data_IF_418329713187
#
_entry.id   IF_418329713187
#
_cell.length_a   1.000
_cell.length_b   1.000
_cell.length_c   1.000
_cell.angle_alpha   90.00
_cell.angle_beta   90.00
_cell.angle_gamma   90.00
#
_symmetry.space_group_name_H-M   'P 1'
#
loop_
_entity.id
_entity.type
_entity.pdbx_description
1 polymer ?
#
# COMPACT_ATOMS: atom_id res chain seq x y z
N UNK A 1 55.57 -32.63 45.38
CA UNK A 1 54.83 -31.21 45.47
C UNK A 1 53.74 -30.97 44.50
N UNK A 2 52.58 -30.87 44.34
CA UNK A 2 51.57 -30.50 42.95
C UNK A 2 51.79 -29.82 42.99
N UNK A 3 51.90 -29.02 41.85
CA UNK A 3 51.98 -27.90 41.27
C UNK A 3 51.12 -27.46 40.88
N UNK A 4 50.55 -26.42 41.90
CA UNK A 4 49.10 -25.06 42.03
C UNK A 4 49.28 -24.07 41.14
N UNK A 5 48.47 -23.57 39.98
CA UNK A 5 48.22 -22.96 39.31
C UNK A 5 47.35 -21.80 39.85
N UNK A 6 47.90 -20.37 39.86
CA UNK A 6 46.93 -19.22 39.88
C UNK A 6 45.84 -18.65 38.60
N UNK A 7 44.70 -18.22 38.56
CA UNK A 7 43.70 -17.83 37.18
C UNK A 7 44.78 -17.60 36.59
N UNK A 8 45.48 -16.48 36.25
CA UNK A 8 46.60 -16.73 35.33
C UNK A 8 47.56 -17.16 34.88
N UNK A 9 48.03 -18.08 35.62
CA UNK A 9 48.59 -19.30 34.60
C UNK A 9 47.62 -20.34 34.44
N UNK A 10 46.23 -20.70 34.79
CA UNK A 10 45.22 -20.97 33.92
C UNK A 10 44.89 -20.66 32.62
N UNK A 11 45.16 -18.74 32.64
CA UNK A 11 44.53 -18.81 31.09
C UNK A 11 46.16 -19.00 30.00
N UNK A 12 46.93 -18.41 30.52
CA UNK A 12 47.93 -18.84 29.65
C UNK A 12 48.53 -20.29 29.45
N UNK A 13 47.64 -21.35 30.15
CA UNK A 13 47.92 -22.80 30.18
C UNK A 13 47.12 -23.27 28.86
N UNK A 14 45.74 -22.69 29.70
CA UNK A 14 45.00 -23.51 28.39
C UNK A 14 44.00 -22.59 27.19
N UNK A 15 44.85 -21.42 27.01
CA UNK A 15 44.07 -20.02 26.08
C UNK A 15 42.78 -19.39 26.42
N UNK A 16 42.13 -20.23 27.79
CA UNK A 16 40.56 -19.35 28.37
C UNK A 16 41.11 -17.83 28.37
N UNK A 17 40.11 -17.02 28.67
CA UNK A 17 39.54 -16.02 29.32
C UNK A 17 39.79 -15.89 30.39
N UNK A 18 40.01 -14.44 31.48
CA UNK A 18 40.57 -14.73 32.61
C UNK A 18 39.09 -14.92 33.33
N UNK A 19 37.79 -14.11 32.85
CA UNK A 19 36.63 -14.14 33.01
C UNK A 19 35.32 -15.33 32.93
N UNK A 20 36.17 -15.92 31.71
CA UNK A 20 35.68 -17.48 31.57
C UNK A 20 36.19 -18.52 32.73
N UNK A 21 37.42 -18.89 33.11
CA UNK A 21 38.17 -19.30 33.58
C UNK A 21 37.00 -19.08 34.92
N UNK A 22 36.67 -17.81 35.77
CA UNK A 22 36.11 -17.70 36.88
C UNK A 22 34.63 -17.87 36.32
N UNK A 23 33.95 -18.11 35.70
CA UNK A 23 32.71 -18.37 34.98
C UNK A 23 32.40 -19.82 35.30
N UNK A 24 33.35 -21.08 35.29
CA UNK A 24 33.90 -22.12 34.64
C UNK A 24 33.68 -22.39 36.44
N UNK A 25 34.91 -21.77 36.91
CA UNK A 25 34.68 -22.14 38.49
C UNK A 25 33.80 -21.98 39.32
N UNK A 26 33.01 -20.91 39.29
CA UNK A 26 31.73 -21.35 39.93
C UNK A 26 30.63 -21.98 39.31
N UNK A 27 30.56 -22.02 38.22
CA UNK A 27 29.40 -23.18 38.03
C UNK A 27 30.01 -24.43 38.54
N UNK A 28 31.51 -25.12 38.42
CA UNK A 28 31.70 -26.06 38.83
C UNK A 28 31.88 -25.90 40.39
N UNK A 29 31.44 -24.76 41.66
CA UNK A 29 31.14 -25.05 42.78
C UNK A 29 30.00 -25.36 42.70
N UNK A 30 28.92 -24.57 42.09
CA UNK A 30 27.74 -24.75 42.20
C UNK A 30 27.38 -26.02 42.23
N UNK A 31 27.68 -26.90 41.45
CA UNK A 31 27.64 -28.49 40.84
C UNK A 31 28.46 -29.29 41.63
N UNK A 32 28.86 -28.69 42.61
CA UNK A 32 29.22 -29.74 43.72
C UNK A 32 31.19 -29.56 43.68
N UNK A 33 31.80 -29.48 42.65
CA UNK A 33 33.33 -29.41 42.25
C UNK A 33 34.02 -28.11 43.04
N UNK A 34 34.55 -28.83 44.09
CA UNK A 34 35.47 -27.99 44.97
C UNK A 34 36.81 -27.44 44.81
N UNK A 35 37.23 -26.08 44.09
CA UNK A 35 38.31 -25.57 43.74
C UNK A 35 39.19 -24.96 44.76
N UNK A 36 40.35 -25.25 45.29
CA UNK A 36 40.89 -24.67 46.68
C UNK A 36 41.06 -23.44 46.68
N UNK A 37 40.83 -22.61 47.48
CA UNK A 37 40.85 -21.14 47.96
C UNK A 37 41.77 -20.65 48.81
N UNK A 38 42.47 -20.01 48.32
CA UNK A 38 43.33 -18.96 49.65
C UNK A 38 42.49 -17.64 49.34
N UNK A 39 42.91 -17.12 50.69
CA UNK A 39 41.97 -16.05 50.88
C UNK A 39 41.80 -14.57 50.49
N UNK A 40 42.70 -15.20 49.20
CA UNK A 40 41.93 -13.81 48.24
C UNK A 40 41.84 -14.57 46.46
N UNK A 41 42.51 -16.08 46.46
CA UNK A 41 42.70 -16.64 45.16
C UNK A 41 42.24 -18.09 45.10
N UNK A 42 41.58 -18.22 44.06
CA UNK A 42 41.69 -19.45 43.77
C UNK A 42 42.82 -20.36 43.24
N UNK A 43 43.07 -21.41 43.99
CA UNK A 43 44.40 -22.33 43.00
C UNK A 43 44.10 -23.54 42.30
N UNK A 44 44.16 -23.88 41.13
CA UNK A 44 43.86 -25.12 40.38
C UNK A 44 45.08 -26.03 40.76
N UNK A 45 44.70 -27.02 40.63
CA UNK A 45 45.55 -28.19 40.38
C UNK A 45 45.29 -28.50 38.93
N UNK A 46 46.39 -29.26 38.34
CA UNK A 46 46.70 -30.10 37.13
C UNK A 46 45.01 -30.78 36.35
N UNK A 47 44.95 -31.06 37.17
CA UNK A 47 42.92 -31.76 36.79
C UNK A 47 42.38 -30.73 36.86
N UNK A 48 41.92 -29.58 37.51
CA UNK A 48 41.25 -28.77 37.23
C UNK A 48 41.43 -27.92 35.76
N UNK A 49 42.43 -27.73 35.33
CA UNK A 49 42.97 -27.32 34.30
C UNK A 49 42.60 -28.27 32.84
N UNK A 50 42.93 -29.56 32.98
CA UNK A 50 42.46 -29.94 32.30
C UNK A 50 40.27 -30.11 32.16
N UNK A 51 40.37 -30.03 33.31
CA UNK A 51 38.38 -30.16 33.23
C UNK A 51 37.94 -29.05 32.61
N UNK A 52 38.63 -27.55 32.80
CA UNK A 52 38.39 -26.65 32.45
C UNK A 52 38.12 -26.62 31.18
N UNK A 53 39.92 -27.00 30.09
CA UNK A 53 39.59 -27.27 28.72
C UNK A 53 38.50 -27.72 28.18
N UNK A 54 38.19 -29.15 28.88
CA UNK A 54 37.10 -30.03 28.25
C UNK A 54 36.11 -28.71 28.23
N UNK A 55 35.36 -28.64 29.47
CA UNK A 55 34.02 -27.85 29.45
C UNK A 55 34.30 -26.55 28.10
N UNK A 56 35.21 -25.66 27.93
CA UNK A 56 35.92 -24.70 27.69
C UNK A 56 35.27 -25.49 25.84
N UNK A 57 36.45 -26.30 25.51
CA UNK A 57 36.01 -27.28 24.10
C UNK A 57 34.83 -27.30 23.77
N UNK A 58 33.96 -28.59 24.35
CA UNK A 58 32.86 -28.81 24.74
C UNK A 58 31.68 -27.46 24.17
N UNK A 59 32.01 -26.66 24.88
CA UNK A 59 31.16 -25.19 24.81
C UNK A 59 31.62 -24.22 23.30
N UNK A 60 32.75 -24.38 23.45
CA UNK A 60 33.28 -23.73 21.96
C UNK A 60 32.84 -24.23 20.75
N UNK A 61 32.63 -25.51 20.76
CA UNK A 61 32.26 -26.64 19.28
C UNK A 61 31.15 -27.06 19.20
N UNK A 62 30.35 -27.03 20.24
CA UNK A 62 28.81 -27.75 20.29
C UNK A 62 27.94 -26.55 20.48
N UNK A 63 28.03 -25.69 20.85
CA UNK A 63 26.49 -24.50 21.13
C UNK A 63 26.07 -24.88 22.12
N UNK A 64 26.56 -25.92 22.96
CA UNK A 64 25.47 -26.34 24.18
C UNK A 64 25.70 -25.56 25.38
N UNK A 65 24.73 -25.51 26.42
CA UNK A 65 24.40 -24.84 27.28
C UNK A 65 25.57 -24.98 28.36
N UNK A 66 26.69 -24.51 28.86
CA UNK A 66 27.67 -24.32 29.47
C UNK A 66 27.14 -25.42 31.28
N UNK A 67 26.10 -24.90 31.64
CA UNK A 67 25.10 -25.22 32.75
C UNK A 67 24.98 -26.97 32.31
N UNK A 68 24.54 -27.28 31.39
CA UNK A 68 23.58 -28.53 30.88
C UNK A 68 25.63 -29.51 30.57
N UNK A 69 26.41 -29.00 30.20
CA UNK A 69 27.53 -29.81 30.51
C UNK A 69 28.16 -30.19 31.40
N UNK A 70 28.48 -29.16 32.73
CA UNK A 70 28.94 -29.64 33.56
C UNK A 70 28.45 -30.91 34.42
N UNK A 71 27.22 -31.19 34.57
CA UNK A 71 26.73 -32.41 35.09
C UNK A 71 27.24 -33.98 34.42
N UNK A 72 27.32 -33.99 32.90
CA UNK A 72 28.09 -34.66 32.42
C UNK A 72 29.77 -35.12 32.59
N UNK A 73 30.36 -34.45 32.36
CA UNK A 73 31.85 -34.20 32.05
C UNK A 73 31.94 -34.57 34.07
N UNK A 74 31.55 -34.27 34.89
CA UNK A 74 31.55 -34.90 36.55
C UNK A 74 30.60 -35.97 36.63
N UNK A 75 29.73 -36.38 36.08
CA UNK A 75 29.47 -37.95 35.96
C UNK A 75 30.17 -38.96 34.96
N UNK A 76 30.68 -38.37 34.01
CA UNK A 76 31.89 -39.58 33.72
C UNK A 76 33.67 -39.41 34.19
N UNK A 77 33.67 -38.36 35.06
CA UNK A 77 34.97 -38.09 35.92
C UNK A 77 34.52 -39.70 37.18
N UNK A 78 33.59 -40.04 37.62
CA UNK A 78 33.29 -40.97 38.68
C UNK A 78 33.43 -42.49 38.36
N UNK A 79 33.88 -42.91 37.57
CA UNK A 79 34.06 -44.17 36.99
C UNK A 79 35.54 -44.63 38.01
N UNK A 80 35.39 -45.45 39.09
CA UNK A 80 36.19 -45.63 39.97
C UNK A 80 37.56 -46.52 39.18
N UNK A 81 39.21 -46.35 39.80
CA UNK A 81 40.11 -46.82 39.21
C UNK A 81 39.97 -48.22 39.40
N UNK A 82 40.27 -48.99 38.41
CA UNK A 82 40.45 -50.42 39.03
C UNK A 82 41.26 -51.04 39.56
N UNK A 83 40.85 -51.71 41.04
CA UNK A 83 42.02 -52.63 41.70
C UNK A 83 42.23 -53.95 41.04
N UNK A 84 43.41 -53.96 41.09
CA UNK A 84 44.00 -55.35 40.62
C UNK A 84 44.27 -56.68 41.64
N UNK A 85 43.41 -57.87 41.56
CA UNK A 85 43.80 -59.13 41.31
C UNK A 85 43.23 -59.95 42.64
N UNK A 86 42.22 -60.48 42.78
CA UNK A 86 42.36 -61.69 42.92
C UNK A 86 40.71 -61.73 43.19
N UNK A 87 39.75 -62.95 43.10
CA UNK A 87 40.11 -64.44 43.13
C UNK A 87 39.61 -65.28 41.89
N UNK A 88 39.95 -66.48 41.84
CA UNK A 88 39.67 -67.40 40.75
C UNK A 88 38.25 -68.45 41.29
N UNK A 89 37.49 -67.77 40.96
CA UNK A 89 36.33 -68.69 40.86
C UNK A 89 34.96 -68.06 40.11
N UNK A 90 35.05 -67.08 39.56
CA UNK A 90 33.59 -66.67 38.42
C UNK A 90 33.60 -66.45 37.28
N UNK A 91 34.24 -67.66 36.60
CA UNK A 91 34.34 -67.38 35.03
C UNK A 91 33.24 -67.67 34.44
N UNK A 92 32.64 -69.01 35.01
CA UNK A 92 31.40 -69.16 34.57
C UNK A 92 30.32 -68.39 34.21
N UNK A 93 29.98 -67.66 35.30
CA UNK A 93 28.91 -66.29 34.94
C UNK A 93 28.89 -64.94 34.69
N UNK A 94 29.95 -64.50 34.17
CA UNK A 94 30.65 -63.33 33.41
C UNK A 94 30.31 -63.64 32.24
N UNK A 95 31.13 -64.16 31.51
CA UNK A 95 30.67 -64.93 30.06
C UNK A 95 29.69 -64.97 29.42
N UNK A 96 28.31 -65.28 30.30
CA UNK A 96 27.15 -65.39 30.19
C UNK A 96 26.53 -64.16 29.95
N UNK A 97 27.01 -63.08 31.16
CA UNK A 97 26.45 -61.60 31.21
C UNK A 97 27.43 -60.57 30.44
N UNK A 98 28.55 -60.62 29.77
CA UNK A 98 28.96 -60.25 28.93
C UNK A 98 28.51 -60.20 27.43
N UNK A 99 28.28 -61.52 27.10
CA UNK A 99 27.72 -62.44 25.97
C UNK A 99 26.14 -61.16 26.06
N UNK A 100 25.48 -61.07 27.24
CA UNK A 100 24.09 -60.82 26.90
C UNK A 100 24.00 -59.19 26.64
N UNK A 101 24.91 -58.52 27.63
CA UNK A 101 25.48 -57.13 27.46
C UNK A 101 25.49 -56.66 25.44
N UNK A 102 26.57 -57.89 25.00
CA UNK A 102 26.90 -57.73 23.75
C UNK A 102 26.09 -57.99 22.82
N UNK A 103 24.83 -58.83 23.04
CA UNK A 103 23.91 -58.78 22.32
C UNK A 103 22.65 -58.03 22.55
N UNK A 104 22.29 -56.92 23.36
CA UNK A 104 21.75 -55.80 23.43
C UNK A 104 22.26 -55.04 23.02
N UNK A 105 23.62 -54.79 22.71
CA UNK A 105 24.16 -53.58 22.12
C UNK A 105 24.03 -54.08 20.37
N UNK A 106 24.20 -55.47 20.26
CA UNK A 106 23.86 -55.85 19.06
C UNK A 106 22.37 -55.44 18.44
N UNK A 107 21.28 -55.25 19.13
CA UNK A 107 20.19 -55.15 18.69
C UNK A 107 19.54 -53.76 18.73
N UNK A 108 20.76 -52.76 20.21
CA UNK A 108 20.49 -51.82 19.93
C UNK A 108 21.22 -50.97 18.52
N UNK A 109 22.14 -51.57 18.18
CA UNK A 109 22.60 -50.84 16.16
C UNK A 109 21.49 -51.41 15.57
N UNK A 110 21.24 -52.97 15.59
CA UNK A 110 20.08 -53.47 14.11
C UNK A 110 19.04 -52.26 14.65
N UNK A 111 18.18 -51.80 15.64
CA UNK A 111 17.37 -50.56 15.74
C UNK A 111 17.82 -49.40 15.67
N UNK A 112 18.98 -48.90 15.69
CA UNK A 112 19.54 -47.53 15.00
C UNK A 112 19.72 -47.47 13.43
N UNK A 113 20.19 -48.26 12.91
CA UNK A 113 19.93 -49.04 11.64
C UNK A 113 18.49 -48.59 11.21
N UNK A 114 17.83 -49.32 11.47
CA UNK A 114 16.34 -49.24 10.98
C UNK A 114 15.59 -48.63 11.33
N UNK A 115 15.78 -47.08 12.25
CA UNK A 115 15.02 -46.48 12.29
C UNK A 115 15.79 -44.83 11.43
N UNK A 116 17.48 -45.00 11.51
CA UNK A 116 18.24 -44.10 10.41
C UNK A 116 17.70 -44.37 8.64
N UNK A 117 17.15 -45.57 8.66
CA UNK A 117 16.69 -46.09 7.43
C UNK A 117 15.24 -45.69 7.03
N UNK A 118 14.04 -45.81 8.06
CA UNK A 118 13.22 -44.81 8.20
C UNK A 118 13.27 -43.38 8.12
N UNK A 119 14.53 -42.59 8.79
CA UNK A 119 14.45 -41.39 8.81
C UNK A 119 14.95 -40.72 6.96
N UNK A 120 15.74 -41.84 6.45
CA UNK A 120 15.91 -41.48 5.25
C UNK A 120 14.76 -41.47 4.24
N UNK A 121 14.50 -42.86 4.17
CA UNK A 121 12.92 -43.08 3.84
C UNK A 121 12.06 -41.54 3.66
N UNK A 122 11.70 -41.17 5.01
CA UNK A 122 10.77 -39.94 5.33
C UNK A 122 11.23 -38.90 4.69
N UNK A 123 12.67 -38.84 5.01
CA UNK A 123 13.59 -37.50 3.99
C UNK A 123 13.07 -37.21 2.07
N UNK A 124 13.50 -38.57 1.64
CA UNK A 124 13.50 -38.43 0.49
C UNK A 124 12.14 -38.56 0.27
N UNK A 125 10.94 -38.77 0.60
CA UNK A 125 9.14 -38.47 0.69
C UNK A 125 9.27 -36.67 0.71
N UNK A 126 9.50 -36.32 2.06
CA UNK A 126 9.45 -34.69 1.99
C UNK A 126 10.44 -34.12 1.12
N UNK A 127 11.83 -34.33 0.14
CA UNK A 127 12.35 -34.03 -0.62
C UNK A 127 11.28 -33.86 -1.50
N UNK A 128 10.59 -35.27 -2.29
CA UNK A 128 9.83 -35.21 -3.02
C UNK A 128 8.41 -34.36 -3.32
N UNK A 129 8.16 -34.31 -2.08
CA UNK A 129 6.87 -33.55 -2.02
C UNK A 129 7.48 -32.17 -1.96
N UNK A 130 8.33 -31.83 -1.62
CA UNK A 130 8.75 -30.17 -1.93
C UNK A 130 9.04 -29.90 -2.94
N UNK A 131 9.51 -30.90 -3.58
CA UNK A 131 9.75 -30.68 -5.36
C UNK A 131 8.55 -30.57 -6.01
N UNK A 132 7.54 -31.55 -5.46
CA UNK A 132 6.50 -30.96 -6.46
C UNK A 132 5.80 -29.84 -5.96
N UNK A 133 5.66 -29.80 -4.73
CA UNK A 133 4.71 -28.00 -4.35
C UNK A 133 5.92 -26.88 -5.03
N UNK A 134 6.72 -27.15 -5.35
CA UNK A 134 8.05 -25.71 -6.09
C UNK A 134 7.08 -26.04 -7.83
N UNK A 135 7.40 -27.04 -8.24
CA UNK A 135 6.99 -27.04 -9.61
C UNK A 135 5.43 -26.59 -10.27
N UNK A 136 4.10 -27.01 -8.86
CA UNK A 136 2.99 -26.56 -8.93
C UNK A 136 2.99 -25.20 -8.26
N UNK A 137 4.27 -24.47 -7.80
CA UNK A 137 3.94 -22.93 -7.48
C UNK A 137 4.77 -22.32 -9.03
N UNK A 138 5.57 -23.18 -9.50
CA UNK A 138 5.91 -22.69 -10.68
C UNK A 138 4.51 -22.56 -11.77
N UNK A 139 3.57 -23.15 -11.70
CA UNK A 139 2.63 -23.01 -12.96
C UNK A 139 1.85 -22.44 -12.55
N UNK A 140 1.93 -21.87 -11.31
CA UNK A 140 0.42 -21.06 -10.71
C UNK A 140 1.30 -19.62 -10.68
N UNK A 141 2.61 -19.24 -10.67
CA UNK A 141 3.34 -18.25 -11.25
C UNK A 141 2.74 -17.82 -12.64
N UNK A 142 3.24 -18.95 -13.49
CA UNK A 142 2.75 -18.84 -15.14
C UNK A 142 1.33 -18.76 -15.18
N UNK A 143 0.72 -19.00 -15.07
CA UNK A 143 -1.09 -19.01 -14.96
C UNK A 143 -1.00 -17.52 -14.79
N UNK A 144 -0.62 -16.94 -13.36
CA UNK A 144 -0.77 -15.78 -12.97
C UNK A 144 -0.02 -14.60 -13.78
N UNK A 145 0.68 -14.87 -14.07
CA UNK A 145 2.13 -13.86 -15.27
C UNK A 145 1.09 -13.58 -16.87
N UNK A 146 0.35 -14.49 -17.30
CA UNK A 146 -0.31 -14.58 -18.40
C UNK A 146 -1.22 -13.99 -18.01
N UNK A 147 -2.50 -14.07 -17.33
CA UNK A 147 -3.92 -13.59 -16.93
C UNK A 147 -3.31 -12.24 -16.65
N UNK A 148 -2.63 -11.61 -15.90
CA UNK A 148 -2.63 -10.46 -15.27
C UNK A 148 -1.94 -9.86 -16.64
N UNK A 149 -1.23 -9.79 -17.92
CA UNK A 149 -0.33 -9.47 -19.30
C UNK A 149 -1.90 -9.22 -20.07
N UNK A 150 -2.92 -10.56 -20.01
CA UNK A 150 -3.99 -10.69 -20.40
C UNK A 150 -5.08 -9.58 -20.29
N UNK A 151 -5.26 -9.40 -18.90
CA UNK A 151 -6.05 -8.45 -18.22
C UNK A 151 -5.57 -6.94 -18.56
N UNK A 152 -4.42 -6.84 -18.19
CA UNK A 152 -3.92 -5.40 -19.04
C UNK A 152 -3.65 -5.44 -20.07
N UNK A 153 -3.81 -5.74 -21.13
CA UNK A 153 -4.58 -5.91 -22.67
C UNK A 153 -6.24 -5.34 -22.72
N UNK A 154 -6.48 -6.19 -21.66
CA UNK A 154 -8.35 -5.59 -22.41
C UNK A 154 -8.32 -4.15 -21.18
N UNK A 155 -7.53 -4.18 -20.20
CA UNK A 155 -7.68 -2.57 -19.73
C UNK A 155 -7.38 -1.21 -20.79
N UNK A 156 -6.17 -1.66 -21.41
CA UNK A 156 -6.04 -1.07 -22.10
C UNK A 156 -6.74 -0.34 -23.50
N UNK A 157 -7.06 -1.42 -23.81
CA UNK A 157 -8.71 -1.53 -25.27
C UNK A 157 -9.48 -0.57 -24.52
N UNK A 158 -9.61 -0.83 -23.40
CA UNK A 158 -10.94 -0.47 -22.32
C UNK A 158 -10.59 1.55 -22.29
N UNK A 159 -9.81 1.52 -22.37
CA UNK A 159 -8.95 3.14 -22.31
C UNK A 159 -9.08 3.53 -23.35
N UNK A 160 -8.44 3.22 -24.68
CA UNK A 160 -8.58 3.29 -25.64
C UNK A 160 -9.76 3.90 -26.27
N UNK A 161 -10.51 2.73 -26.13
CA UNK A 161 -11.76 3.07 -26.81
C UNK A 161 -12.68 4.18 -26.06
N UNK A 162 -12.86 4.43 -24.41
CA UNK A 162 -13.02 5.33 -24.09
C UNK A 162 -12.64 6.92 -23.82
N UNK A 163 -11.58 6.74 -24.63
CA UNK A 163 -10.66 7.86 -25.40
C UNK A 163 -11.23 8.86 -26.21
N UNK A 164 -11.84 7.56 -27.47
CA UNK A 164 -12.10 7.64 -28.46
C UNK A 164 -13.60 8.28 -28.89
N UNK A 165 -14.49 7.55 -27.46
CA UNK A 165 -15.64 7.98 -27.48
C UNK A 165 -15.96 9.29 -26.85
N UNK A 166 -15.29 9.66 -26.16
CA UNK A 166 -15.04 11.05 -25.49
C UNK A 166 -14.60 11.84 -26.67
N UNK A 167 -13.56 11.65 -26.78
CA UNK A 167 -13.34 12.43 -28.24
C UNK A 167 -14.26 12.38 -29.37
N UNK A 168 -15.11 12.04 -30.13
CA UNK A 168 -16.44 11.79 -30.77
C UNK A 168 -17.57 12.35 -30.34
N UNK A 169 -17.78 12.31 -29.02
CA UNK A 169 -18.89 13.06 -28.34
C UNK A 169 -18.21 14.55 -28.14
N UNK A 170 -17.12 14.91 -27.85
CA UNK A 170 -16.57 16.53 -27.85
C UNK A 170 -16.59 16.93 -29.03
N UNK A 171 -16.49 16.29 -30.53
CA UNK A 171 -16.83 16.89 -31.77
C UNK A 171 -17.92 16.80 -32.15
N UNK A 172 -18.70 15.94 -31.94
CA UNK A 172 -20.43 16.02 -31.81
C UNK A 172 -20.92 17.59 -30.97
N UNK A 173 -20.25 17.39 -30.21
CA UNK A 173 -21.37 18.27 -29.39
C UNK A 173 -20.76 20.05 -29.82
N UNK A 174 -18.93 19.94 -29.95
CA UNK A 174 -18.78 21.43 -30.84
C UNK A 174 -19.36 21.65 -32.07
N UNK A 175 -20.04 20.73 -32.87
CA UNK A 175 -20.37 20.76 -34.42
C UNK A 175 -22.11 21.19 -34.31
N UNK A 176 -22.69 20.50 -33.21
CA UNK A 176 -23.85 20.91 -32.25
C UNK A 176 -23.70 22.03 -31.98
N UNK A 177 -23.14 22.90 -31.06
CA UNK A 177 -23.12 23.92 -30.51
C UNK A 177 -22.88 25.26 -31.67
N UNK A 178 -21.68 24.67 -32.99
CA UNK A 178 -21.34 25.68 -33.75
C UNK A 178 -23.08 25.56 -35.02
N UNK A 179 -23.47 25.17 -35.09
CA UNK A 179 -25.08 25.01 -35.50
C UNK A 179 -25.90 25.74 -34.93
N UNK A 180 -26.19 25.70 -33.65
CA UNK A 180 -27.16 26.36 -33.19
C UNK A 180 -26.53 27.91 -33.01
N UNK A 181 -25.76 28.43 -32.46
CA UNK A 181 -24.85 29.56 -32.66
C UNK A 181 -24.95 30.39 -33.76
N UNK A 182 -24.98 29.38 -35.21
CA UNK A 182 -25.13 30.17 -36.22
C UNK A 182 -26.59 30.31 -36.67
N UNK A 183 -27.64 29.36 -35.76
CA UNK A 183 -29.46 29.34 -35.95
C UNK A 183 -29.91 30.40 -35.24
N UNK A 184 -29.11 30.90 -33.92
CA UNK A 184 -28.94 31.63 -33.55
C UNK A 184 -29.04 33.03 -33.89
N UNK A 185 -28.02 33.57 -34.52
CA UNK A 185 -27.50 34.36 -34.77
C UNK A 185 -28.45 34.76 -36.09
N UNK A 186 -28.70 33.94 -37.06
CA UNK A 186 -29.49 34.14 -38.33
C UNK A 186 -31.30 34.43 -37.42
N UNK A 187 -31.58 34.08 -36.33
CA UNK A 187 -32.75 34.34 -35.85
C UNK A 187 -32.70 35.91 -35.24
N UNK A 188 -31.97 36.59 -34.65
CA UNK A 188 -31.54 37.41 -34.16
C UNK A 188 -31.68 38.81 -35.29
N UNK A 189 -30.54 38.66 -36.46
CA UNK A 189 -30.45 39.38 -37.49
C UNK A 189 -32.25 39.45 -38.19
N UNK A 190 -32.98 38.25 -38.13
CA UNK A 190 -34.59 38.37 -38.63
C UNK A 190 -35.09 39.34 -37.56
N UNK A 191 -35.35 38.68 -36.17
CA UNK A 191 -35.49 39.70 -35.27
C UNK A 191 -35.58 41.06 -35.16
N UNK A 192 -33.86 41.59 -35.79
CA UNK A 192 -34.04 42.73 -35.68
C UNK A 192 -34.16 43.69 -37.40
N UNK A 193 -34.86 42.83 -38.17
CA UNK A 193 -35.18 43.49 -39.50
C UNK A 193 -36.65 43.94 -39.03
N UNK A 194 -37.32 42.81 -38.61
CA UNK A 194 -38.78 42.82 -37.90
C UNK A 194 -38.86 44.17 -36.87
N UNK A 195 -37.89 44.10 -35.81
CA UNK A 195 -38.16 45.51 -34.74
C UNK A 195 -37.66 46.53 -36.25
N UNK A 196 -36.80 46.84 -36.73
CA UNK A 196 -36.59 47.66 -37.15
C UNK A 196 -38.17 47.86 -38.66
N UNK A 197 -38.17 47.20 -39.02
CA UNK A 197 -39.56 47.39 -39.76
C UNK A 197 -40.92 47.84 -39.29
N UNK A 198 -41.24 47.34 -37.77
CA UNK A 198 -42.00 48.13 -36.68
C UNK A 198 -42.43 49.43 -36.71
N UNK A 199 -40.78 49.68 -36.11
CA UNK A 199 -40.63 51.43 -35.93
C UNK A 199 -40.84 52.35 -37.03
N UNK A 200 -40.01 52.01 -38.11
CA UNK A 200 -40.14 52.20 -39.31
C UNK A 200 -41.74 52.85 -39.74
N UNK A 201 -42.50 51.40 -39.79
CA UNK A 201 -44.18 51.74 -39.44
C UNK A 201 -44.53 53.14 -38.50
N UNK A 202 -44.31 52.58 -37.71
CA UNK A 202 -45.10 53.46 -36.58
C UNK A 202 -44.54 55.26 -36.95
N UNK A 203 -43.13 54.92 -36.95
CA UNK A 203 -42.62 56.33 -36.94
C UNK A 203 -43.30 57.01 -38.09
N UNK A 204 -43.86 56.47 -39.31
CA UNK A 204 -44.64 56.69 -40.58
C UNK A 204 -45.93 57.28 -39.98
N UNK A 205 -46.65 56.30 -39.69
CA UNK A 205 -47.96 56.52 -38.93
C UNK A 205 -47.72 57.39 -38.40
N UNK A 206 -46.69 57.85 -37.07
CA UNK A 206 -47.23 59.05 -36.56
C UNK A 206 -47.13 60.29 -36.99
N UNK A 207 -45.90 60.14 -38.54
CA UNK A 207 -45.75 61.82 -39.12
C UNK A 207 -47.24 62.06 -39.96
N UNK A 208 -47.59 60.99 -40.47
CA UNK A 208 -48.82 60.83 -41.72
C UNK A 208 -49.89 61.54 -40.23
N UNK A 209 -50.20 60.92 -39.06
CA UNK A 209 -51.49 61.39 -37.98
C UNK A 209 -50.79 63.19 -37.78
N UNK A 210 -49.32 63.27 -37.46
CA UNK A 210 -49.25 64.46 -37.33
C UNK A 210 -49.70 65.75 -37.92
N UNK A 211 -49.40 65.15 -39.96
CA UNK A 211 -50.20 65.95 -40.88
C UNK A 211 -50.97 66.06 -40.94
N UNK A 212 -52.03 65.20 -40.36
CA UNK A 212 -53.35 65.23 -40.87
C UNK A 212 -54.10 66.00 -39.86
N UNK A 213 -53.27 65.86 -38.40
CA UNK A 213 -53.55 67.25 -37.65
C UNK A 213 -53.68 68.74 -37.55
N UNK A 214 -52.03 68.84 -38.30
CA UNK A 214 -52.01 69.87 -38.62
C UNK A 214 -52.76 70.27 -39.77
N UNK A 215 -53.32 69.70 -40.89
CA UNK A 215 -54.41 70.20 -41.93
C UNK A 215 -55.49 70.44 -41.18
N UNK A 216 -56.19 69.91 -40.52
CA UNK A 216 -57.52 69.67 -39.45
C UNK A 216 -56.88 70.99 -38.62
N UNK A 217 -56.23 71.63 -38.44
CA UNK A 217 -55.89 72.82 -37.56
C UNK A 217 -55.85 73.97 -38.60
N UNK A 218 -55.02 73.64 -39.41
CA UNK A 218 -55.49 74.98 -40.14
C UNK A 218 -56.37 75.56 -41.25
N UNK A 219 -57.35 73.95 -41.42
CA UNK A 219 -58.59 74.20 -42.09
C UNK A 219 -59.61 74.53 -41.22
N UNK A 220 -59.71 74.34 -39.63
CA UNK A 220 -60.31 75.09 -38.48
C UNK A 220 -59.91 76.44 -38.54
N UNK A 221 -58.95 76.99 -38.49
CA UNK A 221 -58.46 78.02 -38.69
C UNK A 221 -59.49 79.19 -39.49
N UNK A 222 -58.75 78.27 -41.26
CA UNK A 222 -59.36 79.00 -42.18
C UNK A 222 -60.90 79.30 -42.30
N UNK A 223 -61.72 78.32 -41.50
CA UNK A 223 -63.35 78.33 -41.64
C UNK A 223 -63.44 79.52 -40.19
N UNK A 224 -63.04 79.24 -39.71
CA UNK A 224 -62.98 80.73 -38.05
C UNK A 224 -62.68 81.84 -38.92
N UNK A 225 -61.57 82.29 -39.42
CA UNK A 225 -61.38 83.30 -40.28
C UNK A 225 -62.70 83.41 -41.30
N UNK A 226 -62.80 82.97 -42.60
CA UNK A 226 -63.59 82.73 -43.62
C UNK A 226 -65.51 82.71 -42.71
N UNK A 227 -65.66 82.52 -41.38
CA UNK A 227 -66.87 82.42 -41.10
C UNK A 227 -66.90 83.90 -40.29
N UNK A 228 -65.91 84.60 -39.95
CA UNK A 228 -65.48 85.93 -39.34
C UNK A 228 -65.92 87.56 -40.59
N UNK A 229 -65.43 86.62 -41.99
CA UNK A 229 -65.22 87.12 -43.10
C UNK A 229 -66.90 87.23 -43.66
N UNK A 230 -67.07 85.90 -43.66
CA UNK A 230 -68.78 86.20 -43.71
C UNK A 230 -69.88 86.81 -43.26
N UNK A 231 -69.45 86.68 -41.48
CA UNK A 231 -70.67 88.01 -40.78
C UNK A 231 -70.16 89.23 -41.12
N UNK A 232 -68.85 89.80 -41.22
CA UNK A 232 -68.57 90.87 -41.92
C UNK A 232 -69.15 90.86 -43.12
N UNK A 233 -68.89 90.23 -44.24
CA UNK A 233 -70.15 91.04 -45.23
C UNK A 233 -71.25 90.65 -45.23
N UNK A 234 -71.88 90.04 -44.46
CA UNK A 234 -73.56 89.79 -43.91
C UNK A 234 -73.50 91.16 -43.55
N UNK A 235 -73.12 91.55 -42.60
CA UNK A 235 -73.37 92.88 -41.40
C UNK A 235 -72.94 94.49 -42.60
N UNK A 236 -71.43 94.30 -43.08
CA UNK A 236 -71.74 95.03 -44.25
C UNK A 236 -72.76 95.52 -45.29
N UNK A 237 -73.58 94.22 -45.95
CA UNK A 237 -74.69 93.95 -46.44
C UNK A 237 -75.79 94.32 -45.69
N UNK A 238 -75.95 94.07 -44.83
CA UNK A 238 -77.30 94.60 -44.39
C UNK A 238 -77.06 96.22 -43.54
N UNK A 239 -75.89 96.65 -43.65
CA UNK A 239 -75.98 98.57 -43.24
C UNK A 239 -75.74 99.44 -44.53
N UNK A 240 -75.33 98.17 -46.16
CA UNK A 240 -75.42 98.91 -46.74
C UNK A 240 -76.75 99.16 -48.10
N UNK A 241 -77.34 97.90 -47.39
CA UNK A 241 -79.27 97.91 -48.13
C UNK A 241 -80.12 98.73 -47.07
N UNK A 242 -80.21 98.23 -45.59
CA UNK A 242 -80.24 99.90 -44.72
C UNK A 242 -80.17 101.44 -45.53
N UNK A 243 -79.12 101.40 -46.40
CA UNK A 243 -79.25 103.07 -47.08
C UNK A 243 -79.54 103.12 -48.49
N UNK A 244 -80.17 102.21 -49.33
CA UNK A 244 -80.73 102.10 -50.30
C UNK A 244 -82.23 102.31 -50.10
N UNK A 245 -82.80 102.01 -48.86
CA UNK A 245 -84.29 102.16 -48.88
C UNK A 245 -84.77 103.93 -48.12
N UNK A 246 -83.47 104.49 -47.88
CA UNK A 246 -83.76 106.57 -48.04
C UNK A 246 -83.91 106.47 -49.24
N UNK A 247 -83.55 106.28 -50.07
CA UNK A 247 -83.00 106.86 -51.41
C UNK A 247 -84.20 107.22 -53.01
N UNK A 248 -85.13 106.31 -52.65
CA UNK A 248 -85.90 106.49 -53.89
C UNK A 248 -87.89 106.61 -53.16
N UNK A 249 -87.42 108.37 -53.40
CA UNK A 249 -89.03 108.71 -52.61
C UNK A 249 -89.27 109.39 -53.96
#
# INVERSE_FOLDING_TARGET
MEATYKTKDVTNKTGIPKHIVRKYSQLLEEHGYMISKTADARIYKLDDLKLLKSIHERAATLQEDISETIPIILKEKEAPPVPVIQDKQEIQTKEKEDGRNFEEFMLKLEMLAQLNEAIIHQNSTLITQNRLKDEKLDELMQQVYVKEGSQEKMLQELVDHAAQTDALQKEKMDLLMNHMYKRESKQEEKMNKLVSQIYNKDSNRDAQLMQVIREIQETKRMVAASKEQSFFQSFKSLFSRAKQEKTNE
#
